data_IF_766258452539
#
_entry.id   IF_766258452539
#
_cell.length_a   1.000
_cell.length_b   1.000
_cell.length_c   1.000
_cell.angle_alpha   90.00
_cell.angle_beta   90.00
_cell.angle_gamma   90.00
#
_symmetry.space_group_name_H-M   'P 1'
#
loop_
_entity.id
_entity.type
_entity.pdbx_description
1 polymer ?
#
# COMPACT_ATOMS: atom_id res chain seq x y z
N UNK A 1 -36.27 -0.87 42.43
CA UNK A 1 -35.34 -1.56 41.30
C UNK A 1 -34.57 -0.30 40.64
N UNK A 2 -34.12 0.11 40.75
CA UNK A 2 -33.44 1.33 39.82
C UNK A 2 -32.71 0.84 38.43
N UNK A 3 -33.62 1.00 37.58
CA UNK A 3 -33.13 0.65 36.15
C UNK A 3 -31.95 1.64 35.70
N UNK A 4 -31.38 2.43 36.37
CA UNK A 4 -29.43 2.82 35.84
C UNK A 4 -28.68 2.08 35.13
N UNK A 5 -28.27 0.93 35.88
CA UNK A 5 -27.15 0.53 36.01
C UNK A 5 -26.83 -0.19 34.44
N UNK A 6 -28.29 -0.94 33.76
CA UNK A 6 -28.17 -1.13 32.27
C UNK A 6 -27.84 -0.68 31.34
N UNK A 7 -28.02 1.04 31.09
CA UNK A 7 -27.72 2.16 30.42
C UNK A 7 -26.11 2.36 29.95
N UNK A 8 -25.49 2.31 31.48
CA UNK A 8 -24.25 2.40 31.79
C UNK A 8 -23.36 1.13 31.10
N UNK A 9 -23.55 0.18 31.11
CA UNK A 9 -22.55 -1.13 30.58
C UNK A 9 -23.04 -0.96 29.16
N UNK A 10 -23.69 -0.93 28.48
CA UNK A 10 -24.32 -0.30 26.87
C UNK A 10 -23.47 0.12 26.27
N UNK A 11 -23.37 1.03 27.13
CA UNK A 11 -22.80 2.69 26.74
C UNK A 11 -21.23 2.89 26.49
N UNK A 12 -20.36 1.93 27.63
CA UNK A 12 -19.30 1.27 27.93
C UNK A 12 -18.72 0.58 26.70
N UNK A 13 -19.54 -0.97 26.78
CA UNK A 13 -19.37 -1.56 25.48
C UNK A 13 -19.61 -0.80 23.81
N UNK A 14 -20.41 -0.03 23.91
CA UNK A 14 -20.21 0.61 22.81
C UNK A 14 -19.11 1.28 22.41
N UNK A 15 -18.79 2.45 23.33
CA UNK A 15 -17.38 2.87 23.07
C UNK A 15 -16.39 2.24 23.24
N UNK A 16 -16.00 0.94 23.72
CA UNK A 16 -14.89 0.38 23.22
C UNK A 16 -15.19 -0.75 21.86
N UNK A 17 -16.15 -1.36 21.37
CA UNK A 17 -16.25 -1.29 19.79
C UNK A 17 -15.93 -0.46 18.95
N UNK A 18 -16.16 0.58 18.94
CA UNK A 18 -15.65 2.14 18.34
C UNK A 18 -14.65 2.17 18.18
N UNK A 19 -14.17 2.34 18.65
CA UNK A 19 -12.19 2.55 19.26
C UNK A 19 -11.40 1.62 18.79
N UNK A 20 -11.93 0.14 18.74
CA UNK A 20 -11.07 -1.33 17.92
C UNK A 20 -11.26 -0.86 16.50
N UNK A 21 -12.70 -0.33 16.14
CA UNK A 21 -12.71 -0.33 14.41
C UNK A 21 -11.97 0.73 14.32
N UNK A 22 -11.81 2.00 14.53
CA UNK A 22 -10.68 3.10 13.90
C UNK A 22 -9.52 2.51 14.15
N UNK A 23 -9.36 1.63 15.18
CA UNK A 23 -7.72 1.31 14.93
C UNK A 23 -7.53 0.57 13.62
N UNK A 24 -8.54 0.08 13.46
CA UNK A 24 -7.81 -0.92 12.72
C UNK A 24 -7.99 -0.51 10.79
N UNK A 25 -9.30 0.35 10.68
CA UNK A 25 -9.38 1.30 9.57
C UNK A 25 -7.73 1.93 9.28
N UNK A 26 -7.25 2.55 10.38
CA UNK A 26 -6.10 3.16 10.51
C UNK A 26 -4.67 2.47 10.20
N UNK A 27 -4.51 1.19 10.64
CA UNK A 27 -3.54 -0.09 10.06
C UNK A 27 -3.47 -0.06 8.77
N UNK A 28 -4.63 -0.65 8.26
CA UNK A 28 -5.20 -0.72 7.02
C UNK A 28 -4.80 0.35 6.10
N UNK A 29 -4.96 1.58 6.49
CA UNK A 29 -4.74 2.45 5.44
C UNK A 29 -3.07 3.04 5.33
N UNK A 30 -2.29 2.91 6.06
CA UNK A 30 -1.15 2.53 6.38
C UNK A 30 -0.39 1.69 5.19
N UNK A 31 -0.98 0.32 5.55
CA UNK A 31 -0.49 -0.81 4.53
C UNK A 31 -0.70 -0.25 3.14
N UNK A 32 -2.09 0.31 2.79
CA UNK A 32 -1.74 0.89 1.38
C UNK A 32 -1.66 1.87 1.36
N UNK A 33 -0.96 2.60 2.06
CA UNK A 33 -0.17 3.72 1.79
C UNK A 33 0.99 3.30 0.78
N UNK A 34 1.62 2.47 1.99
CA UNK A 34 3.11 1.92 1.63
C UNK A 34 3.01 0.89 0.44
N UNK A 35 1.90 0.32 0.46
CA UNK A 35 2.05 -0.78 -1.02
C UNK A 35 1.50 0.42 -2.04
N UNK A 36 0.70 1.36 -2.25
CA UNK A 36 0.86 2.30 -3.37
C UNK A 36 2.52 3.25 -3.88
N UNK A 37 2.77 3.35 -3.23
CA UNK A 37 4.25 3.67 -2.90
C UNK A 37 5.17 2.60 -3.53
N UNK A 38 5.39 1.00 -3.23
CA UNK A 38 5.94 0.06 -3.91
C UNK A 38 5.11 -0.03 -5.36
N UNK A 39 4.10 -0.37 -5.90
CA UNK A 39 3.80 -0.56 -6.85
C UNK A 39 3.65 0.57 -7.56
N UNK A 40 3.80 1.80 -7.45
CA UNK A 40 4.42 2.53 -8.16
C UNK A 40 5.93 2.61 -8.91
N UNK A 41 6.81 2.02 -7.93
CA UNK A 41 8.21 1.70 -8.44
C UNK A 41 7.86 1.01 -9.60
N UNK A 42 7.33 -0.43 -8.69
CA UNK A 42 7.44 -1.70 -9.65
C UNK A 42 6.62 -1.63 -10.91
N UNK A 43 5.84 -0.88 -11.26
CA UNK A 43 4.85 -0.50 -12.38
C UNK A 43 6.00 0.45 -13.48
N UNK A 44 6.75 1.75 -12.58
CA UNK A 44 7.61 2.03 -13.37
C UNK A 44 8.74 0.97 -14.27
N UNK A 45 9.31 0.45 -12.81
CA UNK A 45 10.38 -0.47 -13.23
C UNK A 45 10.12 -1.65 -14.48
N UNK A 46 9.05 -2.06 -14.29
CA UNK A 46 8.08 -2.74 -15.79
C UNK A 46 8.31 -2.54 -16.71
N UNK A 47 8.57 -0.86 -16.91
CA UNK A 47 8.71 -0.24 -18.52
C UNK A 47 10.04 -0.13 -18.21
N UNK A 48 10.74 0.25 -17.62
CA UNK A 48 12.26 0.68 -17.79
C UNK A 48 13.26 -0.14 -17.83
N UNK A 49 13.06 -1.48 -17.28
CA UNK A 49 13.69 -2.82 -16.95
C UNK A 49 13.47 -3.82 -18.02
N UNK A 50 12.26 -3.43 -18.98
CA UNK A 50 12.12 -4.67 -20.05
C UNK A 50 11.56 -5.77 -18.84
N UNK A 51 10.94 -5.80 -18.11
CA UNK A 51 10.15 -7.06 -17.53
C UNK A 51 9.50 -7.77 -18.17
N UNK A 52 9.83 -9.02 -19.33
CA UNK A 52 8.23 -9.77 -19.80
C UNK A 52 7.20 -9.76 -18.99
N UNK A 53 6.99 -9.65 -17.74
CA UNK A 53 5.85 -9.88 -17.18
C UNK A 53 5.66 -9.37 -15.65
N UNK A 54 4.61 -8.73 -15.48
CA UNK A 54 3.76 -7.85 -14.23
C UNK A 54 3.28 -8.54 -13.60
N UNK A 55 2.98 -9.67 -12.40
CA UNK A 55 2.09 -10.05 -11.79
C UNK A 55 0.95 -8.83 -11.27
N UNK A 56 -0.30 -9.42 -12.43
CA UNK A 56 -1.72 -8.76 -12.20
C UNK A 56 -2.54 -8.91 -11.19
N UNK A 57 -1.61 -9.89 -9.97
CA UNK A 57 -2.13 -9.94 -8.60
C UNK A 57 -2.01 -8.70 -8.04
N UNK A 58 -0.63 -8.02 -8.36
CA UNK A 58 -0.08 -6.86 -7.24
C UNK A 58 -0.91 -5.83 -8.31
N UNK A 59 -1.30 -5.81 -9.23
CA UNK A 59 -2.12 -4.12 -10.01
C UNK A 59 -3.60 -4.44 -9.52
N UNK A 60 -4.18 -5.44 -8.99
CA UNK A 60 -5.18 -5.62 -8.74
C UNK A 60 -5.42 -4.98 -6.76
N UNK A 61 -4.29 -5.51 -6.26
CA UNK A 61 -4.36 -4.84 -5.04
C UNK A 61 -3.85 -3.73 -4.60
N UNK A 62 -3.23 -2.98 -5.81
CA UNK A 62 -2.87 -1.34 -5.54
C UNK A 62 -4.01 -1.08 -6.08
N UNK A 63 -5.28 -1.79 -6.85
CA UNK A 63 -6.47 -0.82 -6.94
C UNK A 63 -7.30 -0.54 -5.37
N UNK A 64 -7.57 -1.96 -5.41
CA UNK A 64 -8.39 -2.02 -4.28
C UNK A 64 -7.65 -1.02 -2.69
N UNK A 65 -6.49 -0.45 -3.07
CA UNK A 65 -5.66 -0.20 -1.99
C UNK A 65 -5.86 1.72 -2.50
N UNK A 66 -6.32 1.83 -3.51
CA UNK A 66 -6.39 3.33 -4.57
C UNK A 66 -7.77 3.58 -4.21
N UNK A 67 -8.59 2.53 -4.13
CA UNK A 67 -10.27 2.87 -3.61
C UNK A 67 -10.61 3.05 -2.27
N UNK A 68 -9.45 2.22 -1.66
CA UNK A 68 -9.79 2.32 -0.06
C UNK A 68 -9.34 3.89 0.31
N UNK A 69 -8.13 4.52 -0.32
CA UNK A 69 -7.18 5.57 0.50
C UNK A 69 -7.48 7.12 -0.15
N UNK A 70 -8.60 6.59 -1.67
CA UNK A 70 -8.85 7.90 -2.28
C UNK A 70 -7.72 8.47 -2.98
N UNK A 71 -7.90 8.81 -4.43
CA UNK A 71 -7.33 9.24 -5.24
C UNK A 71 -6.50 10.43 -4.95
N UNK A 72 -6.53 11.41 -3.87
CA UNK A 72 -6.11 12.28 -3.77
C UNK A 72 -4.90 12.16 -2.66
N UNK A 73 -4.84 10.85 -2.12
CA UNK A 73 -3.77 10.56 -1.37
C UNK A 73 -3.18 9.11 -2.25
N UNK A 74 -3.68 8.34 -3.20
CA UNK A 74 -3.07 7.16 -3.88
C UNK A 74 -1.94 8.10 -4.99
N UNK A 75 -2.70 9.15 -5.53
CA UNK A 75 -1.60 9.32 -7.06
C UNK A 75 -0.62 9.81 -6.62
N UNK A 76 -0.05 10.86 -5.13
CA UNK A 76 0.95 11.07 -5.29
C UNK A 76 2.25 10.07 -4.35
N UNK A 77 1.27 8.95 -4.14
CA UNK A 77 2.46 7.58 -3.58
C UNK A 77 2.93 7.21 -4.45
N UNK A 78 1.88 6.88 -5.77
CA UNK A 78 2.64 6.05 -6.67
C UNK A 78 3.59 6.84 -7.71
N UNK A 79 3.48 8.13 -7.47
CA UNK A 79 4.32 9.08 -8.14
C UNK A 79 5.36 9.08 -7.56
N UNK A 80 5.43 9.18 -5.84
CA UNK A 80 6.87 9.24 -4.75
C UNK A 80 7.48 7.72 -5.10
N UNK A 81 6.71 6.86 -5.76
CA UNK A 81 7.08 5.33 -5.96
C UNK A 81 7.65 5.74 -7.15
N UNK A 82 7.61 5.43 -8.07
CA UNK A 82 8.44 6.26 -9.69
C UNK A 82 9.92 7.11 -9.03
N UNK A 83 9.41 8.16 -8.48
CA UNK A 83 10.79 8.76 -8.05
C UNK A 83 11.94 8.26 -7.31
N UNK A 84 11.68 7.46 -6.95
CA UNK A 84 12.43 6.53 -5.75
C UNK A 84 13.29 5.56 -6.83
N UNK A 85 12.18 5.02 -8.16
CA UNK A 85 13.41 4.35 -8.87
C UNK A 85 14.15 5.22 -9.68
N UNK A 86 13.58 6.68 -9.93
CA UNK A 86 14.63 7.42 -11.03
C UNK A 86 15.98 7.48 -10.05
N UNK A 87 15.72 7.83 -8.95
CA UNK A 87 16.83 8.63 -7.67
C UNK A 87 17.87 7.19 -7.65
N UNK A 88 16.94 5.72 -7.45
CA UNK A 88 17.97 4.86 -7.02
C UNK A 88 18.71 4.17 -8.45
N UNK A 89 17.75 4.45 -9.45
CA UNK A 89 18.78 4.19 -10.86
C UNK A 89 19.86 5.13 -10.94
N UNK A 90 19.57 6.42 -10.57
CA UNK A 90 20.57 7.22 -10.93
C UNK A 90 22.23 6.98 -9.95
N UNK A 91 21.46 6.30 -8.59
CA UNK A 91 22.71 6.73 -7.63
C UNK A 91 23.35 5.05 -7.79
N UNK A 92 22.65 4.17 -8.03
CA UNK A 92 23.00 2.87 -8.42
C UNK A 92 23.64 1.95 -9.73
N UNK A 93 23.06 2.63 -10.55
CA UNK A 93 22.66 2.53 -12.01
C UNK A 93 21.98 1.62 -12.56
N UNK A 94 21.38 2.00 -13.76
CA UNK A 94 19.76 1.45 -13.90
C UNK A 94 19.97 -0.08 -13.91
N UNK A 95 20.71 -0.51 -14.95
CA UNK A 95 20.49 -1.96 -14.81
C UNK A 95 21.05 -2.87 -13.62
N UNK A 96 21.69 -2.67 -12.51
CA UNK A 96 22.02 -3.06 -11.13
C UNK A 96 21.08 -3.08 -10.82
N UNK A 97 20.14 -1.68 -10.68
CA UNK A 97 18.64 -1.59 -9.87
C UNK A 97 17.78 -2.18 -9.95
N UNK A 98 17.45 -2.56 -11.80
CA UNK A 98 16.63 -3.45 -12.29
C UNK A 98 16.82 -5.24 -12.00
N UNK A 99 18.17 -5.41 -11.85
CA UNK A 99 18.41 -6.71 -11.04
C UNK A 99 18.14 -7.19 -10.13
N UNK A 100 18.65 -5.82 -9.43
CA UNK A 100 18.24 -5.80 -7.66
C UNK A 100 16.11 -5.54 -7.56
N UNK A 101 15.53 -5.11 -8.21
CA UNK A 101 14.20 -5.54 -8.21
C UNK A 101 13.78 -6.83 -8.18
N UNK A 102 14.76 -7.44 -9.39
CA UNK A 102 14.28 -8.87 -9.85
C UNK A 102 14.45 -9.95 -8.63
N UNK A 103 15.38 -9.64 -7.74
CA UNK A 103 15.87 -10.45 -7.00
C UNK A 103 14.86 -10.36 -5.63
N UNK A 104 14.65 -8.62 -5.11
CA UNK A 104 13.52 -8.43 -4.20
C UNK A 104 12.43 -8.84 -4.66
N UNK A 105 11.74 -9.01 -5.56
CA UNK A 105 9.92 -8.89 -5.91
C UNK A 105 10.06 -9.75 -6.99
N UNK A 106 10.56 -11.08 -6.37
CA UNK A 106 10.19 -12.23 -8.08
C UNK A 106 9.07 -12.64 -8.09
N UNK A 107 8.23 -12.54 -6.71
CA UNK A 107 6.25 -12.59 -7.47
C UNK A 107 5.84 -11.76 -8.02
N UNK A 108 6.17 -10.90 -8.19
CA UNK A 108 5.65 -9.15 -8.92
C UNK A 108 6.75 -9.27 -10.35
N UNK A 109 7.43 -9.19 -9.94
CA UNK A 109 8.41 -8.82 -11.76
C UNK A 109 9.34 -10.43 -12.22
N UNK A 110 9.14 -10.20 -13.62
CA UNK A 110 10.28 -11.39 -14.03
C UNK A 110 10.29 -11.19 -15.54
N UNK A 111 11.94 -11.23 -15.60
CA UNK A 111 12.48 -11.27 -16.87
C UNK A 111 12.09 -11.48 -18.32
#
# INVERSE_FOLDING_TARGET
MPPHRLGLQLALWGALFLLIGACVQAASAVECRAFLQMHGLLRWAANQCAFKQYNPAVVETARECFDKVGSATASPLMFAGREQFERQAELRGRERFCAEIERRFPMAVRP
#
